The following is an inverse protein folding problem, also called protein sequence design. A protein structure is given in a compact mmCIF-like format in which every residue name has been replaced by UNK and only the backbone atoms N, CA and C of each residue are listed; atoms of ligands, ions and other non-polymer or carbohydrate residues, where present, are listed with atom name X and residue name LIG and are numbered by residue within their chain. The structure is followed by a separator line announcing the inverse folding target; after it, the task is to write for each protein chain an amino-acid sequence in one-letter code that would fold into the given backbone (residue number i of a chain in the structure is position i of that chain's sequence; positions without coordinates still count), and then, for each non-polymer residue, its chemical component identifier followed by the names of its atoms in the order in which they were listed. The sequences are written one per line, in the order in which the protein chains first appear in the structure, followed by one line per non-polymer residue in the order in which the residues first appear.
data_IF_812177175272
#
_entry.id   IF_812177175272
#
_cell.length_a   1.000
_cell.length_b   1.000
_cell.length_c   1.000
_cell.angle_alpha   90.00
_cell.angle_beta   90.00
_cell.angle_gamma   90.00
#
_symmetry.space_group_name_H-M   'P 1'
#
loop_
_entity.id
_entity.type
_entity.pdbx_description
1 polymer ?
#
# COMPACT_ATOMS: atom_id res chain seq x y z
N UNK A 1 2.29 -9.38 5.15
CA UNK A 1 1.61 -8.63 5.55
C UNK A 1 1.93 -7.88 6.25
N UNK A 2 2.46 -6.55 6.50
CA UNK A 2 3.18 -5.86 7.43
C UNK A 2 2.64 -4.31 7.56
N UNK A 3 3.36 -3.68 8.86
CA UNK A 3 3.08 -2.37 9.23
C UNK A 3 2.15 -1.54 7.79
N UNK A 4 3.61 -1.41 7.52
CA UNK A 4 3.48 -0.84 5.86
C UNK A 4 2.71 -0.85 4.77
N UNK A 5 1.83 -2.24 5.37
CA UNK A 5 0.44 -2.32 4.17
C UNK A 5 -0.57 -1.89 4.88
N UNK A 6 -0.43 -1.40 6.52
CA UNK A 6 -1.70 -1.01 7.23
C UNK A 6 -2.03 0.54 6.98
N UNK A 7 -3.26 0.96 6.96
CA UNK A 7 -4.07 2.19 6.56
C UNK A 7 -4.04 3.00 8.09
N UNK A 8 -3.25 2.58 8.98
CA UNK A 8 -2.68 3.35 10.51
C UNK A 8 -1.31 3.13 10.46
N UNK A 9 -0.71 3.39 9.36
CA UNK A 9 0.88 3.29 8.97
C UNK A 9 1.07 5.04 8.77
N UNK A 10 1.96 5.43 9.57
CA UNK A 10 2.41 7.15 9.35
C UNK A 10 3.78 6.69 8.59
N UNK A 11 3.88 7.41 7.39
CA UNK A 11 4.95 7.15 6.88
C UNK A 11 6.32 8.20 7.60
N UNK A 12 7.32 7.57 7.56
CA UNK A 12 8.99 8.42 8.05
C UNK A 12 9.97 8.37 6.84
N UNK A 13 10.40 7.45 6.60
CA UNK A 13 11.48 7.89 5.47
C UNK A 13 11.81 5.97 5.02
N UNK A 14 12.77 5.56 4.79
CA UNK A 14 12.55 4.40 3.40
C UNK A 14 13.23 3.50 4.72
N UNK A 15 13.10 3.44 5.94
CA UNK A 15 13.21 1.66 6.77
C UNK A 15 12.48 2.05 7.47
N UNK A 16 11.60 3.02 7.96
CA UNK A 16 10.51 2.84 9.10
C UNK A 16 9.19 3.81 8.56
N UNK A 17 8.53 3.68 9.64
CA UNK A 17 7.52 4.81 10.29
C UNK A 17 7.17 4.41 11.55
N UNK A 18 5.40 5.16 11.92
CA UNK A 18 5.01 4.66 12.59
C UNK A 18 3.71 4.48 12.97
N UNK A 19 3.34 3.56 13.88
CA UNK A 19 2.15 2.96 14.13
C UNK A 19 1.11 4.16 14.71
N UNK A 20 0.13 4.97 14.17
CA UNK A 20 -0.61 5.71 14.25
C UNK A 20 -1.78 5.61 15.40
N UNK A 21 -1.85 4.07 16.09
CA UNK A 21 -2.34 3.93 17.01
C UNK A 21 -1.87 3.85 18.43
N UNK A 22 -0.64 3.12 18.42
CA UNK A 22 0.14 3.11 19.34
C UNK A 22 1.48 4.15 19.55
N UNK A 23 1.94 4.95 18.70
CA UNK A 23 3.01 5.42 18.08
C UNK A 23 4.20 5.10 18.32
N UNK A 24 3.91 3.85 18.30
CA UNK A 24 5.78 3.30 18.08
C UNK A 24 6.24 3.17 16.49
N UNK A 25 7.24 3.68 16.80
CA UNK A 25 8.64 3.33 15.68
C UNK A 25 8.32 2.11 14.81
N UNK A 26 8.15 1.79 13.52
CA UNK A 26 7.87 0.31 13.35
C UNK A 26 8.82 0.02 12.14
N UNK A 27 9.66 -1.19 11.79
CA UNK A 27 10.33 -1.19 10.78
C UNK A 27 9.16 -1.24 9.44
N UNK A 28 9.82 -0.74 8.63
CA UNK A 28 9.38 -1.13 7.09
C UNK A 28 9.62 -3.32 6.68
N UNK A 29 10.56 -3.40 6.86
CA UNK A 29 11.08 -4.45 6.83
C UNK A 29 12.02 -5.41 7.71
N UNK A 30 12.10 -6.74 8.19
CA UNK A 30 12.78 -7.53 8.94
C UNK A 30 12.04 -7.84 10.20
N UNK A 31 12.44 -8.00 11.33
CA UNK A 31 11.83 -8.78 12.37
C UNK A 31 11.01 -7.25 13.12
N UNK A 32 9.57 -7.75 13.93
CA UNK A 32 9.35 -6.60 13.80
C UNK A 32 7.79 -6.02 13.09
N UNK A 33 8.42 -6.48 11.46
CA UNK A 33 7.18 -5.04 10.72
C UNK A 33 6.31 -5.69 10.14
N UNK A 34 6.05 -7.18 11.18
CA UNK A 34 4.69 -7.86 10.88
C UNK A 34 3.50 -7.23 11.32
N UNK A 35 2.41 -7.10 10.40
CA UNK A 35 0.94 -6.37 10.83
C UNK A 35 0.76 -7.20 11.86
N UNK A 36 -0.24 -6.64 13.07
CA UNK A 36 -0.94 -6.64 14.26
C UNK A 36 -2.27 -7.16 14.03
N UNK A 37 -3.47 -7.16 14.88
CA UNK A 37 -4.58 -7.32 14.60
C UNK A 37 -4.96 -6.76 14.19
N UNK A 38 -5.11 -5.24 14.63
CA UNK A 38 -5.61 -4.20 14.17
C UNK A 38 -5.51 -3.98 12.75
N UNK A 39 -4.74 -4.80 12.03
CA UNK A 39 -4.73 -4.26 10.57
C UNK A 39 -5.90 -3.89 9.41
N UNK A 40 -5.09 -2.89 8.94
CA UNK A 40 -6.73 -2.28 7.88
C UNK A 40 -5.96 -2.08 6.60
N UNK A 41 -5.97 -2.78 5.27
CA UNK A 41 -5.14 -2.50 4.30
C UNK A 41 -5.12 -1.13 4.06
N UNK A 42 -4.00 -0.74 3.70
CA UNK A 42 -3.55 0.82 3.03
C UNK A 42 -4.34 0.53 1.45
N UNK A 43 -5.26 2.03 1.42
CA UNK A 43 -5.68 1.84 -0.20
C UNK A 43 -4.06 1.73 -0.79
N UNK A 44 -4.19 0.66 -1.51
CA UNK A 44 -2.91 0.55 -2.49
C UNK A 44 -3.26 0.06 -4.12
N UNK A 45 -2.60 0.36 -5.25
CA UNK A 45 -2.99 0.11 -6.49
C UNK A 45 -2.65 -1.75 -6.22
N UNK A 46 -1.94 -2.47 -5.48
CA UNK A 46 -2.14 -3.95 -5.75
C UNK A 46 -3.55 -4.09 -4.83
N UNK A 47 -3.84 -3.53 -4.23
CA UNK A 47 -5.69 -3.74 -3.57
C UNK A 47 -6.69 -3.30 -4.46
N UNK A 48 -6.18 -2.68 -5.65
CA UNK A 48 -7.45 -1.78 -6.53
C UNK A 48 -8.41 -2.93 -7.41
N UNK A 49 -9.40 -3.11 -7.56
CA UNK A 49 -10.50 -3.63 -9.07
C UNK A 49 -9.48 -3.32 -9.97
N UNK A 50 -8.69 -1.96 -10.37
CA UNK A 50 -8.57 -1.40 -11.67
C UNK A 50 -6.96 -1.78 -11.72
N UNK A 51 -6.40 -2.46 -11.05
CA UNK A 51 -4.68 -2.85 -11.25
C UNK A 51 -4.64 -4.24 -12.18
N UNK A 52 -3.47 -4.84 -12.98
CA UNK A 52 -3.72 -6.11 -13.64
C UNK A 52 -2.40 -6.13 -14.30
N UNK A 53 -2.12 -7.23 -14.03
CA UNK A 53 -0.83 -7.91 -14.83
C UNK A 53 0.39 -6.88 -14.25
N UNK A 54 0.85 -7.30 -12.84
CA UNK A 54 1.82 -7.09 -12.43
C UNK A 54 2.95 -8.04 -13.08
N UNK A 55 4.35 -7.18 -13.41
CA UNK A 55 5.62 -7.98 -14.00
C UNK A 55 6.01 -8.34 -12.15
N UNK A 56 7.67 -8.87 -12.41
CA UNK A 56 7.80 -9.48 -11.41
C UNK A 56 8.69 -8.19 -10.54
N UNK A 57 8.56 -6.59 -10.17
CA UNK A 57 8.82 -5.72 -9.94
C UNK A 57 7.39 -5.40 -9.50
N UNK A 58 6.49 -5.54 -10.11
CA UNK A 58 4.80 -5.02 -9.59
C UNK A 58 4.47 -4.05 -9.84
N UNK A 59 5.40 -3.59 -11.37
CA UNK A 59 4.86 -2.63 -12.35
C UNK A 59 3.62 -3.39 -13.09
N UNK A 60 2.43 -2.91 -13.43
CA UNK A 60 1.27 -3.13 -13.73
C UNK A 60 0.91 -2.15 -14.75
N UNK A 61 -0.56 -2.59 -15.36
CA UNK A 61 -1.70 -1.94 -16.17
C UNK A 61 -2.64 -1.54 -14.89
N UNK A 62 -3.16 -0.37 -14.53
CA UNK A 62 -4.27 1.01 -14.46
C UNK A 62 -5.17 0.80 -15.51
N UNK A 63 -6.42 0.54 -15.66
CA UNK A 63 -7.43 0.68 -16.32
C UNK A 63 -8.26 2.05 -15.75
N UNK A 64 -8.37 2.29 -14.63
CA UNK A 64 -9.35 3.12 -13.58
C UNK A 64 -9.46 4.59 -14.12
N UNK A 65 -9.12 4.79 -14.66
CA UNK A 65 -9.00 6.57 -16.09
C UNK A 65 -9.83 6.63 -17.38
N UNK A 66 -9.81 7.66 -17.98
CA UNK A 66 -10.08 7.93 -19.01
C UNK A 66 -9.29 6.82 -20.09
N UNK A 67 -8.07 6.97 -19.42
CA UNK A 67 -6.63 6.25 -20.61
C UNK A 67 -6.10 5.11 -19.54
N UNK A 68 -5.68 4.00 -20.09
CA UNK A 68 -4.95 3.22 -20.01
C UNK A 68 -3.76 3.35 -19.78
N UNK A 69 -3.15 3.57 -18.19
CA UNK A 69 -1.86 3.79 -18.33
C UNK A 69 -0.82 2.60 -17.50
N UNK A 70 0.54 2.58 -17.04
CA UNK A 70 1.09 1.90 -16.34
C UNK A 70 0.85 2.51 -14.92
N UNK A 71 1.20 1.55 -13.96
CA UNK A 71 1.38 1.84 -12.42
C UNK A 71 2.26 1.00 -11.63
N UNK A 72 2.31 0.81 -10.38
CA UNK A 72 2.78 0.05 -9.91
C UNK A 72 2.09 -0.43 -8.27
N UNK A 73 2.71 -1.67 -7.88
CA UNK A 73 1.67 -2.15 -7.02
C UNK A 73 2.02 -1.56 -5.53
N UNK A 74 2.84 -1.15 -5.10
CA UNK A 74 2.86 -0.22 -3.84
C UNK A 74 2.38 1.20 -4.06
N UNK A 75 2.06 1.84 -4.47
CA UNK A 75 1.68 2.85 -4.80
C UNK A 75 0.32 3.13 -3.91
N UNK A 76 0.59 4.11 -3.32
CA UNK A 76 -0.33 4.58 -2.52
C UNK A 76 -1.48 5.30 -2.99
N UNK A 77 -2.85 4.77 -2.86
CA UNK A 77 -3.86 5.32 -4.16
C UNK A 77 -5.11 5.76 -2.57
N UNK A 78 -4.87 5.96 -1.94
CA UNK A 78 -5.50 7.27 -1.04
C UNK A 78 -6.76 8.42 -1.28
N UNK A 79 -5.64 8.63 -2.36
CA UNK A 79 -6.38 9.83 -3.30
C UNK A 79 -6.49 9.68 -5.07
N UNK A 80 -6.65 8.51 -5.01
CA UNK A 80 -6.95 8.14 -6.54
C UNK A 80 -8.52 8.09 -6.90
N UNK A 81 -8.97 8.96 -7.68
CA UNK A 81 -10.26 8.90 -7.77
C UNK A 81 -10.73 7.56 -8.82
N UNK A 82 -9.91 7.11 -9.42
CA UNK A 82 -9.96 5.62 -9.56
C UNK A 82 -9.64 4.61 -8.71
N UNK A 83 -9.26 4.78 -7.40
CA UNK A 83 -9.46 3.49 -6.43
C UNK A 83 -10.67 3.07 -6.11
N UNK A 84 -10.85 1.42 -5.99
CA UNK A 84 -11.55 0.70 -5.82
C UNK A 84 -11.38 -0.80 -5.35
N UNK A 85 -11.51 -0.81 -3.86
CA UNK A 85 -10.93 -2.10 -3.27
C UNK A 85 -11.38 -3.04 -3.67
N UNK A 86 -10.19 -4.04 -3.69
CA UNK A 86 -11.33 -5.47 -4.70
C UNK A 86 -11.26 -6.60 -3.33
#
# INVERSE_FOLDING_TARGET
MRHYDCKNYINLDCEKGMCALCKAIVPIDGENSNACPKFKPADKCSNCKNFSKPDKYGIGICTGLEKENWTYSSMNACTCSGYEAR
#
